data_IF_425229408410
#
_entry.id   IF_425229408410
#
_cell.length_a   1.000
_cell.length_b   1.000
_cell.length_c   1.000
_cell.angle_alpha   90.00
_cell.angle_beta   90.00
_cell.angle_gamma   90.00
#
_symmetry.space_group_name_H-M   'P 1'
#
loop_
_entity.id
_entity.type
_entity.pdbx_description
1 polymer ?
#
# COMPACT_ATOMS: atom_id res chain seq x y z
N UNK A 1 -30.28 -4.97 -40.84
CA UNK A 1 -29.07 -4.93 -40.34
C UNK A 1 -29.45 -4.87 -38.81
N UNK A 2 -28.33 -5.42 -37.56
CA UNK A 2 -29.14 -6.55 -37.34
C UNK A 2 -28.88 -5.89 -35.38
N UNK A 3 -29.67 -5.72 -34.56
CA UNK A 3 -29.83 -4.70 -33.29
C UNK A 3 -28.55 -5.37 -32.36
N UNK A 4 -28.35 -6.69 -32.30
CA UNK A 4 -27.24 -7.39 -32.02
C UNK A 4 -25.90 -6.92 -31.48
N UNK A 5 -25.53 -6.13 -32.68
CA UNK A 5 -24.21 -5.61 -32.78
C UNK A 5 -23.83 -4.07 -31.66
N UNK A 6 -24.88 -3.22 -31.19
CA UNK A 6 -25.03 -1.81 -30.52
C UNK A 6 -24.73 -2.59 -29.17
N UNK A 7 -25.20 -3.93 -28.61
CA UNK A 7 -24.90 -3.99 -27.44
C UNK A 7 -23.63 -4.55 -27.02
N UNK A 8 -22.90 -4.86 -27.42
CA UNK A 8 -21.29 -5.36 -27.74
C UNK A 8 -20.73 -3.90 -27.17
N UNK A 9 -20.54 -2.95 -28.46
CA UNK A 9 -19.84 -1.91 -28.42
C UNK A 9 -20.25 -1.10 -27.63
N UNK A 10 -21.16 -0.78 -26.75
CA UNK A 10 -21.43 -0.47 -25.51
C UNK A 10 -20.91 -0.68 -24.30
N UNK A 11 -20.80 -1.90 -23.84
CA UNK A 11 -20.41 -2.51 -22.94
C UNK A 11 -18.87 -2.26 -22.90
N UNK A 12 -18.11 -2.64 -23.89
CA UNK A 12 -16.57 -2.26 -24.03
C UNK A 12 -16.38 -0.86 -24.06
N UNK A 13 -17.11 0.07 -23.78
CA UNK A 13 -16.70 1.02 -23.51
C UNK A 13 -16.63 1.50 -22.27
N UNK A 14 -17.37 0.98 -21.44
CA UNK A 14 -17.88 0.92 -19.85
C UNK A 14 -16.63 0.03 -19.18
N UNK A 15 -16.31 -1.03 -19.79
CA UNK A 15 -14.92 -1.78 -19.32
C UNK A 15 -13.76 -1.58 -19.42
N UNK A 16 -13.56 -0.24 -20.80
CA UNK A 16 -12.40 -0.07 -21.01
C UNK A 16 -11.72 1.32 -20.47
N UNK A 17 -12.95 1.89 -19.82
CA UNK A 17 -12.57 3.10 -18.87
C UNK A 17 -12.27 3.13 -17.26
N UNK A 18 -12.48 1.64 -17.18
CA UNK A 18 -12.07 1.29 -15.20
C UNK A 18 -10.69 1.40 -15.25
N UNK A 19 -10.01 0.82 -16.31
CA UNK A 19 -8.91 0.57 -16.60
C UNK A 19 -7.36 1.56 -16.62
N UNK A 20 -8.12 3.09 -17.18
CA UNK A 20 -7.19 4.15 -17.29
C UNK A 20 -7.52 5.41 -16.22
N UNK A 21 -8.25 5.17 -15.21
CA UNK A 21 -8.80 5.75 -14.21
C UNK A 21 -7.81 5.70 -12.79
N UNK A 22 -7.32 5.09 -12.50
CA UNK A 22 -6.27 4.60 -11.53
C UNK A 22 -4.88 4.35 -12.02
N UNK A 23 -4.15 6.14 -12.67
CA UNK A 23 -2.76 6.23 -12.85
C UNK A 23 -2.59 7.83 -12.39
N UNK A 24 -3.21 8.41 -12.35
CA UNK A 24 -2.81 10.08 -11.63
C UNK A 24 -3.02 10.09 -10.37
N UNK A 25 -3.72 9.94 -9.95
CA UNK A 25 -3.91 9.91 -8.16
C UNK A 25 -2.45 8.67 -7.58
N UNK A 26 -1.61 8.98 -8.03
CA UNK A 26 -0.64 7.88 -7.82
C UNK A 26 0.81 8.85 -7.82
N UNK A 27 0.43 10.61 -8.14
CA UNK A 27 1.34 11.20 -7.76
C UNK A 27 1.83 11.76 -6.33
N UNK A 28 2.61 11.42 -5.88
CA UNK A 28 2.89 11.61 -4.56
C UNK A 28 2.65 10.84 -3.31
N UNK A 29 2.77 9.64 -3.90
CA UNK A 29 2.91 8.53 -2.74
C UNK A 29 4.74 8.62 -2.48
N UNK A 30 4.91 9.26 -1.36
CA UNK A 30 6.03 9.59 -1.22
C UNK A 30 7.10 7.92 -1.08
N UNK A 31 7.74 8.36 -2.01
CA UNK A 31 8.26 6.42 -2.83
C UNK A 31 8.80 5.65 -0.83
N UNK A 32 7.90 4.79 -1.10
CA UNK A 32 8.21 3.82 0.32
C UNK A 32 9.17 2.75 -0.07
N UNK A 33 10.00 1.92 -0.20
CA UNK A 33 11.02 0.91 -0.43
C UNK A 33 10.93 0.64 1.08
N UNK A 34 10.58 -1.31 0.76
CA UNK A 34 10.71 -2.14 1.50
C UNK A 34 11.54 -2.73 1.08
N UNK A 35 12.20 -3.74 2.80
CA UNK A 35 12.97 -4.18 2.70
C UNK A 35 13.14 -5.43 4.09
N UNK A 36 13.44 -6.55 3.39
CA UNK A 36 13.59 -7.67 4.53
C UNK A 36 11.79 -8.52 4.89
N UNK A 37 11.19 -8.08 4.04
CA UNK A 37 9.66 -8.44 3.81
C UNK A 37 9.45 -9.51 3.15
N UNK A 38 9.62 -10.95 3.50
CA UNK A 38 9.90 -11.92 3.68
C UNK A 38 8.32 -12.88 3.39
N UNK A 39 7.48 -12.77 4.45
CA UNK A 39 6.00 -13.19 4.30
C UNK A 39 4.86 -11.97 3.44
N UNK A 40 5.04 -10.42 3.31
CA UNK A 40 4.29 -10.38 2.48
C UNK A 40 5.38 -9.93 0.92
N UNK A 41 4.64 -9.97 -0.25
CA UNK A 41 5.74 -8.72 -1.03
C UNK A 41 5.24 -7.12 -0.98
N UNK A 42 5.84 -6.41 -1.43
CA UNK A 42 6.13 -5.14 -1.19
C UNK A 42 5.07 -4.35 -1.38
N UNK A 43 4.33 -5.20 -2.78
CA UNK A 43 2.88 -4.47 -3.70
C UNK A 43 1.97 -4.85 -2.40
N UNK A 44 2.02 -5.57 -1.84
CA UNK A 44 0.93 -6.31 -0.85
C UNK A 44 0.89 -5.64 0.28
N UNK A 45 2.23 -4.96 0.68
CA UNK A 45 2.17 -4.21 1.40
C UNK A 45 1.74 -2.49 1.56
N UNK A 46 2.18 -2.13 0.10
CA UNK A 46 1.32 -1.02 -0.17
C UNK A 46 0.45 -1.08 -0.55
N UNK A 47 -0.57 -1.87 -1.39
CA UNK A 47 -1.55 -1.92 -1.60
C UNK A 47 -2.70 -2.02 0.29
N UNK A 48 -2.56 -2.95 0.84
CA UNK A 48 -2.68 -2.79 2.41
C UNK A 48 -2.75 -1.54 3.04
N UNK A 49 -1.55 -0.62 2.98
CA UNK A 49 -1.65 0.51 3.27
C UNK A 49 -2.28 1.41 2.38
N UNK A 50 -2.82 1.36 1.03
CA UNK A 50 -3.52 2.34 0.83
C UNK A 50 -5.01 2.31 1.39
N UNK A 51 -5.04 0.84 1.31
CA UNK A 51 -6.57 0.45 1.77
C UNK A 51 -7.12 0.90 3.37
N UNK A 52 -6.06 1.71 3.93
CA UNK A 52 -6.55 2.39 5.21
C UNK A 52 -6.96 3.77 5.21
N UNK A 53 -8.15 3.81 5.94
CA UNK A 53 -8.62 4.94 5.72
C UNK A 53 -7.43 5.76 7.33
N UNK A 54 -6.67 5.70 7.11
CA UNK A 54 -5.32 6.12 8.07
C UNK A 54 -4.72 6.50 7.52
N UNK A 55 -4.50 5.90 6.36
CA UNK A 55 -3.53 6.16 4.67
C UNK A 55 -3.38 7.62 4.93
N UNK A 56 -4.97 8.22 4.05
CA UNK A 56 -4.84 9.66 3.98
C UNK A 56 -4.48 10.89 4.88
N UNK A 57 -5.06 10.25 6.18
CA UNK A 57 -3.83 11.35 7.54
C UNK A 57 -3.01 11.19 7.45
N UNK A 58 -2.31 9.94 7.43
CA UNK A 58 -0.63 10.24 7.23
C UNK A 58 0.25 10.61 6.49
N UNK A 59 -0.48 10.31 4.58
CA UNK A 59 -0.10 11.23 3.83
C UNK A 59 -0.65 13.12 3.60
N UNK A 60 -0.89 13.08 5.05
CA UNK A 60 -1.78 14.58 4.87
C UNK A 60 -0.20 15.59 4.33
N UNK A 61 -0.77 16.57 3.36
CA UNK A 61 0.43 17.51 3.23
C UNK A 61 1.16 18.46 4.76
N UNK A 62 0.22 18.46 5.40
CA UNK A 62 0.93 19.12 6.57
C UNK A 62 1.36 18.07 7.78
N UNK A 63 1.26 17.05 7.54
CA UNK A 63 2.09 15.64 9.05
C UNK A 63 3.60 15.75 8.67
N UNK A 64 4.06 16.09 9.62
CA UNK A 64 5.44 16.29 9.72
C UNK A 64 5.89 14.98 9.47
N UNK A 65 7.40 14.62 9.17
CA UNK A 65 8.20 13.24 8.66
C UNK A 65 7.99 12.49 9.51
N UNK A 66 8.17 12.72 11.34
CA UNK A 66 8.08 11.95 11.88
C UNK A 66 6.87 11.20 12.16
N UNK A 67 6.07 12.55 12.14
CA UNK A 67 4.26 11.51 12.27
C UNK A 67 4.01 10.55 11.01
N UNK A 68 4.60 11.04 9.56
CA UNK A 68 4.67 10.40 8.66
C UNK A 68 5.12 8.98 9.08
N UNK A 69 5.98 9.20 9.51
CA UNK A 69 7.12 7.42 9.86
C UNK A 69 6.53 6.77 10.76
N UNK A 70 6.29 7.32 11.85
CA UNK A 70 5.57 6.56 13.55
C UNK A 70 3.95 5.91 12.69
N UNK A 71 3.32 6.83 11.95
CA UNK A 71 2.02 6.32 11.09
C UNK A 71 2.35 4.66 10.01
N UNK A 72 2.90 4.99 9.61
CA UNK A 72 3.58 3.97 8.43
C UNK A 72 3.99 3.04 8.89
N UNK A 73 5.22 3.04 10.21
CA UNK A 73 5.79 2.14 11.21
C UNK A 73 4.81 1.36 11.77
N UNK A 74 3.78 1.82 12.14
CA UNK A 74 2.77 1.23 13.37
C UNK A 74 2.00 0.49 12.21
N UNK A 75 1.48 1.08 10.88
CA UNK A 75 0.29 0.67 10.13
C UNK A 75 0.88 -1.03 9.83
N UNK A 76 2.18 -0.90 9.03
CA UNK A 76 3.08 -2.09 8.88
C UNK A 76 3.09 -3.09 10.09
N UNK A 77 3.46 -2.77 11.15
CA UNK A 77 3.61 -3.27 12.12
C UNK A 77 2.09 -4.03 12.62
N UNK A 78 1.39 -3.25 12.38
CA UNK A 78 -0.43 -4.03 12.71
C UNK A 78 -0.51 -5.62 11.66
N UNK A 79 0.00 -4.52 10.24
CA UNK A 79 -0.13 -5.93 9.25
C UNK A 79 0.27 -7.39 9.65
N UNK A 80 1.35 -6.89 10.27
CA UNK A 80 2.42 -8.22 11.06
C UNK A 80 1.49 -8.84 11.71
N UNK A 81 1.73 -8.05 12.86
CA UNK A 81 0.64 -8.78 13.79
C UNK A 81 -0.71 -9.44 14.05
N UNK A 82 -1.37 -8.89 13.23
CA UNK A 82 -2.66 -9.70 13.15
C UNK A 82 -2.25 -10.71 11.93
N UNK A 83 -1.18 -11.27 11.07
CA UNK A 83 -1.23 -12.22 10.36
C UNK A 83 -0.23 -13.10 11.03
N UNK A 84 -0.03 -12.87 12.75
CA UNK A 84 0.36 -13.68 13.31
C UNK A 84 2.37 -13.82 13.73
N UNK A 85 2.66 -12.50 13.19
CA UNK A 85 4.06 -12.52 12.80
C UNK A 85 4.89 -11.18 14.58
N UNK A 86 3.95 -11.87 15.65
CA UNK A 86 4.12 -10.69 17.28
C UNK A 86 5.72 -10.31 17.01
N UNK A 87 6.74 -10.55 16.82
CA UNK A 87 7.93 -10.36 17.24
C UNK A 87 8.64 -9.82 16.04
N UNK A 88 7.82 -9.15 15.40
CA UNK A 88 7.80 -8.47 14.27
C UNK A 88 8.39 -6.97 14.53
N UNK A 89 9.45 -6.27 13.84
CA UNK A 89 9.91 -4.98 13.81
C UNK A 89 9.99 -4.24 12.47
N UNK A 90 9.58 -3.03 13.01
CA UNK A 90 9.68 -1.82 11.60
C UNK A 90 10.00 -1.34 12.00
N UNK A 91 11.57 -0.54 11.18
CA UNK A 91 12.33 0.70 11.30
C UNK A 91 11.72 1.29 9.50
N UNK A 92 10.99 3.17 10.46
CA UNK A 92 11.21 4.26 8.77
C UNK A 92 11.85 4.66 8.89
N UNK A 93 12.56 5.07 8.05
CA UNK A 93 13.81 5.92 7.80
C UNK A 93 13.56 6.85 6.51
N UNK A 94 13.99 7.87 6.49
CA UNK A 94 13.88 8.82 5.14
C UNK A 94 15.13 8.80 4.73
N UNK A 95 16.00 8.40 3.45
CA UNK A 95 16.93 8.78 2.82
C UNK A 95 17.14 9.92 2.46
N UNK A 96 18.70 10.67 1.95
CA UNK A 96 18.85 11.51 1.80
C UNK A 96 18.03 12.47 0.14
N UNK A 97 17.38 11.25 -0.58
CA UNK A 97 16.77 12.00 -1.78
C UNK A 97 15.16 11.86 -1.54
N UNK A 98 14.89 11.91 -0.07
CA UNK A 98 13.53 11.76 0.32
C UNK A 98 12.60 10.82 -0.46
N UNK A 99 13.32 9.33 -0.21
CA UNK A 99 12.60 8.38 -0.14
C UNK A 99 12.42 8.11 1.04
N UNK A 100 11.41 6.86 1.38
CA UNK A 100 11.34 6.13 2.67
C UNK A 100 11.78 4.86 2.23
N UNK A 101 12.38 4.51 2.94
CA UNK A 101 12.89 3.28 3.66
C UNK A 101 12.32 2.38 4.85
N UNK A 102 11.63 1.68 4.66
CA UNK A 102 11.24 0.63 5.36
C UNK A 102 12.11 -0.82 5.69
N UNK A 103 12.37 -0.68 6.81
CA UNK A 103 13.26 -1.93 7.14
C UNK A 103 12.52 -2.99 8.09
N UNK A 104 11.71 -3.87 7.81
CA UNK A 104 11.16 -5.23 8.79
C UNK A 104 11.94 -6.19 8.22
N UNK A 105 11.54 -6.54 10.42
CA UNK A 105 12.54 -8.19 10.95
C UNK A 105 11.23 -8.85 11.43
N UNK A 106 10.65 -9.64 10.68
CA UNK A 106 9.22 -10.13 11.15
C UNK A 106 9.25 -11.49 11.87
N UNK A 107 10.13 -11.52 12.31
CA UNK A 107 10.53 -12.84 13.44
C UNK A 107 9.33 -14.20 13.41
N UNK A 108 9.49 -15.16 14.36
CA UNK A 108 8.77 -16.40 14.05
C UNK A 108 7.29 -15.83 13.64
N UNK A 109 6.42 -16.30 12.80
CA UNK A 109 5.32 -16.79 12.69
C UNK A 109 4.56 -17.29 13.31
N UNK A 110 3.56 -17.14 13.90
CA UNK A 110 2.65 -18.19 14.74
C UNK A 110 1.26 -18.08 14.29
N UNK A 111 0.83 -19.13 13.86
CA UNK A 111 -0.27 -20.04 13.47
C UNK A 111 -1.00 -20.42 14.48
N UNK A 112 -2.33 -20.28 14.62
CA UNK A 112 -3.59 -20.76 15.25
C UNK A 112 -4.26 -22.01 14.56
N UNK A 113 -3.67 -23.12 15.31
CA UNK A 113 -4.39 -24.20 14.38
C UNK A 113 -5.89 -24.96 15.16
#
# INVERSE_FOLDING_TARGET
>A
MNLREYYYVGIALLMGFCLWGVSAEQRELKQLSFEGNKAFTAAEIRSGLSGLKVWTYATHPLATDEEFANRVRHMVLMGYVYAGYLDASVKVKRDADRHWQVSIVEGPGYRLG
#
